data_IF_322377506538
#
_entry.id   IF_322377506538
#
_cell.length_a   1.000
_cell.length_b   1.000
_cell.length_c   1.000
_cell.angle_alpha   90.00
_cell.angle_beta   90.00
_cell.angle_gamma   90.00
#
_symmetry.space_group_name_H-M   'P 1'
#
loop_
_entity.id
_entity.type
_entity.pdbx_description
1 polymer ?
#
# COMPACT_ATOMS: atom_id res chain seq x y z
N UNK A 1 4.14 0.14 -6.68
CA UNK A 1 2.97 0.30 -6.28
C UNK A 1 2.85 2.01 -6.22
N UNK A 2 4.16 2.47 -5.46
CA UNK A 2 4.14 3.41 -5.11
C UNK A 2 4.95 4.18 -6.30
N UNK A 3 5.66 3.83 -7.30
CA UNK A 3 5.74 4.40 -8.61
C UNK A 3 4.74 4.40 -9.38
N UNK A 4 3.60 4.20 -9.66
CA UNK A 4 2.52 3.64 -10.13
C UNK A 4 1.76 4.61 -9.57
N UNK A 5 1.42 4.99 -8.34
CA UNK A 5 0.75 6.15 -7.89
C UNK A 5 1.02 7.63 -8.41
N UNK A 6 2.67 7.59 -7.92
CA UNK A 6 3.31 8.97 -8.35
C UNK A 6 2.78 9.26 -9.87
N UNK A 7 3.07 8.76 -10.71
CA UNK A 7 3.09 8.49 -11.48
C UNK A 7 1.54 8.87 -12.68
N UNK A 8 0.92 8.43 -12.24
CA UNK A 8 -0.66 8.79 -12.03
C UNK A 8 -1.39 10.22 -11.28
N UNK A 9 -0.10 10.91 -10.37
CA UNK A 9 -0.47 12.01 -10.32
C UNK A 9 -1.71 12.18 -8.56
N UNK A 10 -1.46 10.92 -8.41
CA UNK A 10 -1.78 10.33 -6.73
C UNK A 10 -1.28 10.59 -5.92
N UNK A 11 -1.24 10.63 -4.64
CA UNK A 11 -0.61 10.81 -3.34
C UNK A 11 -0.79 9.53 -2.93
N UNK A 12 0.95 8.71 -2.95
CA UNK A 12 0.79 7.61 -2.33
C UNK A 12 0.27 7.42 -0.59
N UNK A 13 0.39 7.98 -0.22
CA UNK A 13 0.33 7.65 1.28
C UNK A 13 -1.19 7.39 1.78
N UNK A 14 -2.07 8.36 1.47
CA UNK A 14 -3.44 8.66 1.23
C UNK A 14 -4.06 7.50 0.76
N UNK A 15 -3.49 6.80 -0.71
CA UNK A 15 -4.48 6.28 -1.63
C UNK A 15 -3.99 4.90 -0.65
N UNK A 16 -2.81 4.28 0.01
CA UNK A 16 -2.21 3.20 0.18
C UNK A 16 -3.27 3.24 2.19
N UNK A 17 -3.31 4.54 2.91
CA UNK A 17 -4.04 4.52 3.68
C UNK A 17 -5.72 3.83 3.71
N UNK A 18 -6.06 4.63 2.51
CA UNK A 18 -7.66 4.25 1.95
C UNK A 18 -7.47 2.92 1.98
N UNK A 19 -6.67 2.41 1.07
CA UNK A 19 -6.72 0.87 1.06
C UNK A 19 -6.74 0.00 2.46
N UNK A 20 -5.41 0.48 3.10
CA UNK A 20 -5.78 -0.55 4.23
C UNK A 20 -7.03 -0.48 5.27
N UNK A 21 -7.74 0.70 5.13
CA UNK A 21 -8.64 0.32 5.97
C UNK A 21 -9.93 0.50 5.29
N UNK A 22 -10.10 0.69 3.87
CA UNK A 22 -11.34 0.85 3.30
C UNK A 22 -11.48 -1.01 2.59
N UNK A 23 -10.12 -1.58 2.60
CA UNK A 23 -9.96 -3.40 1.44
C UNK A 23 -10.45 -2.40 0.39
N UNK A 24 -10.56 -1.26 -0.33
CA UNK A 24 -11.24 -1.12 -1.80
C UNK A 24 -10.00 -1.11 -2.29
N UNK A 25 -9.48 -1.87 -3.75
CA UNK A 25 -8.44 -1.91 -4.12
C UNK A 25 -8.38 -0.93 -5.40
N UNK A 26 -9.73 0.30 -5.54
CA UNK A 26 -9.85 1.05 -6.59
C UNK A 26 -9.21 2.03 -6.33
N UNK A 27 -8.30 2.12 -4.63
CA UNK A 27 -7.33 3.18 -4.56
C UNK A 27 -6.19 3.05 -4.90
N UNK A 28 -5.98 1.78 -5.32
CA UNK A 28 -4.68 1.73 -6.25
C UNK A 28 -4.84 1.54 -7.70
N UNK A 29 -4.46 2.30 -8.36
CA UNK A 29 -4.28 2.80 -9.72
C UNK A 29 -4.01 1.26 -10.44
N UNK A 30 -4.34 0.70 -11.18
CA UNK A 30 -3.83 -0.20 -12.18
C UNK A 30 -2.69 -0.02 -13.16
N UNK A 31 -2.11 0.53 -13.23
CA UNK A 31 -1.26 1.64 -14.38
C UNK A 31 0.45 0.44 -13.44
N UNK A 32 0.93 0.02 -15.02
CA UNK A 32 2.06 -0.75 -14.54
C UNK A 32 1.52 -1.90 -13.96
N UNK A 33 0.13 -2.36 -13.61
CA UNK A 33 -0.07 -3.99 -13.08
C UNK A 33 0.04 -3.43 -11.74
N UNK A 34 -0.24 -2.38 -10.91
CA UNK A 34 -0.31 -2.01 -9.04
C UNK A 34 -0.79 -2.92 -8.58
N UNK A 35 -2.19 -2.72 -9.06
CA UNK A 35 -3.24 -3.00 -8.58
C UNK A 35 -3.15 -4.79 -8.25
N UNK A 36 -3.30 -5.44 -9.25
CA UNK A 36 -3.02 -6.62 -9.72
C UNK A 36 -1.52 -6.95 -8.61
N UNK A 37 -0.34 -6.09 -8.43
CA UNK A 37 0.61 -6.47 -7.41
C UNK A 37 0.40 -6.50 -6.11
N UNK A 38 -0.24 -5.41 -5.53
CA UNK A 38 -0.70 -5.59 -4.35
C UNK A 38 -1.46 -6.42 -3.78
N UNK A 39 -2.14 -6.79 -4.26
CA UNK A 39 -3.54 -7.94 -4.22
C UNK A 39 -2.55 -9.43 -3.99
N UNK A 40 -1.62 -9.54 -4.24
CA UNK A 40 -1.17 -10.88 -4.71
C UNK A 40 -0.77 -11.03 -2.91
N UNK A 41 -0.72 -10.35 -1.67
CA UNK A 41 -0.14 -10.62 -0.66
C UNK A 41 -1.93 -10.32 0.57
N UNK A 42 -1.95 -10.85 1.28
CA UNK A 42 -3.17 -10.24 2.30
C UNK A 42 -3.21 -8.61 2.80
N UNK A 43 -4.03 -8.47 2.99
CA UNK A 43 -3.66 -7.06 3.49
C UNK A 43 -3.03 -6.66 4.97
N UNK A 44 -3.08 -7.98 5.95
CA UNK A 44 -2.77 -8.28 7.15
C UNK A 44 -1.68 -8.38 7.43
N UNK A 45 -1.27 -9.61 6.37
CA UNK A 45 -0.01 -9.59 6.13
C UNK A 45 1.15 -8.43 5.90
N UNK A 46 0.47 -7.45 4.73
CA UNK A 46 0.91 -6.21 3.98
C UNK A 46 1.28 -5.31 5.69
N UNK A 47 0.34 -5.64 6.71
CA UNK A 47 0.16 -4.91 7.68
C UNK A 47 1.37 -4.75 9.03
N UNK A 48 1.06 -6.09 8.80
CA UNK A 48 1.96 -6.84 9.82
C UNK A 48 3.60 -6.50 9.37
N UNK A 49 3.98 -6.55 8.57
CA UNK A 49 5.29 -6.25 7.94
C UNK A 49 5.43 -4.87 7.62
N UNK A 50 4.45 -3.72 7.92
CA UNK A 50 4.90 -2.25 7.81
C UNK A 50 4.87 -1.81 9.14
N UNK A 51 4.13 -2.31 10.32
CA UNK A 51 4.07 -2.50 11.69
C UNK A 51 5.35 -2.82 12.06
N UNK A 52 5.94 -3.99 11.60
CA UNK A 52 6.87 -4.29 12.14
C UNK A 52 8.14 -3.61 11.76
N UNK A 53 8.26 -3.28 10.45
CA UNK A 53 9.28 -2.04 9.88
C UNK A 53 9.01 -1.37 11.04
N UNK A 54 8.05 -0.58 11.19
CA UNK A 54 8.01 0.97 12.33
C UNK A 54 8.36 0.88 14.00
N UNK A 55 7.87 -0.47 14.19
CA UNK A 55 8.75 -1.00 15.48
C UNK A 55 10.49 -1.18 15.09
N UNK A 56 10.71 -2.03 14.42
CA UNK A 56 12.12 -1.52 14.49
C UNK A 56 12.62 -0.33 14.12
N UNK A 57 12.17 0.35 13.63
CA UNK A 57 12.91 1.53 13.49
C UNK A 57 12.77 2.56 14.74
N UNK A 58 11.79 2.55 15.70
CA UNK A 58 11.41 3.03 16.96
C UNK A 58 11.46 2.37 18.21
N UNK A 59 11.86 1.03 18.11
CA UNK A 59 12.13 0.35 19.24
C UNK A 59 13.91 0.19 19.47
N UNK A 60 14.29 0.74 20.72
CA UNK A 60 15.30 0.72 21.27
C UNK A 60 16.27 -0.89 21.72
#
# INVERSE_FOLDING_TARGET
VLAALKEKGYEPIGQLVGYFLSGDPTYITNHNGARGKIRRMERDELLEVILAAYLQKFGN
#
